data_IF_200670972209
#
_entry.id   IF_200670972209
#
_cell.length_a   1.000
_cell.length_b   1.000
_cell.length_c   1.000
_cell.angle_alpha   90.00
_cell.angle_beta   90.00
_cell.angle_gamma   90.00
#
_symmetry.space_group_name_H-M   'P 1'
#
loop_
_entity.id
_entity.type
_entity.pdbx_description
1 polymer ?
#
# COMPACT_ATOMS: atom_id res chain seq x y z
N UNK A 1 28.72 -5.46 -11.32
CA UNK A 1 28.89 -5.49 -9.72
C UNK A 1 27.89 -4.56 -9.17
N UNK A 2 27.00 -5.00 -8.56
CA UNK A 2 25.77 -5.09 -9.15
C UNK A 2 24.52 -4.76 -9.49
N UNK A 3 23.88 -4.58 -10.43
CA UNK A 3 23.03 -4.49 -11.12
C UNK A 3 22.04 -5.41 -9.58
N UNK A 4 21.54 -4.52 -8.93
CA UNK A 4 20.59 -4.89 -7.64
C UNK A 4 19.78 -5.86 -8.43
N UNK A 5 19.47 -6.66 -8.25
CA UNK A 5 18.69 -7.92 -8.67
C UNK A 5 17.12 -7.52 -8.20
N UNK A 6 16.38 -6.38 -9.24
CA UNK A 6 15.32 -5.98 -9.62
C UNK A 6 14.16 -7.53 -9.75
N UNK A 7 14.35 -7.69 -8.17
CA UNK A 7 12.81 -8.64 -7.79
C UNK A 7 11.97 -7.97 -7.92
N UNK A 8 10.69 -8.43 -8.08
CA UNK A 8 9.52 -7.25 -8.59
C UNK A 8 8.90 -7.22 -7.55
N UNK A 9 10.09 -6.62 -6.57
CA UNK A 9 8.86 -5.85 -5.51
C UNK A 9 6.87 -5.36 -5.69
N UNK A 10 6.42 -5.20 -4.85
CA UNK A 10 5.15 -4.74 -5.44
C UNK A 10 5.29 -3.21 -4.74
N UNK A 11 5.79 -2.30 -5.26
CA UNK A 11 5.77 -0.84 -4.85
C UNK A 11 3.97 -0.28 -4.86
N UNK A 12 4.22 -0.15 -2.90
CA UNK A 12 2.33 0.19 -2.43
C UNK A 12 2.93 1.50 -1.79
N UNK A 13 1.77 2.06 -1.98
CA UNK A 13 1.86 3.69 -1.10
C UNK A 13 0.72 3.92 0.12
N UNK A 14 0.86 4.43 1.40
CA UNK A 14 0.18 4.49 2.04
C UNK A 14 -0.30 5.58 2.30
N UNK A 15 -1.67 6.01 2.13
CA UNK A 15 -2.19 7.42 1.47
C UNK A 15 -2.74 7.71 2.82
N UNK A 16 -2.28 8.62 4.05
CA UNK A 16 -3.19 9.31 5.18
C UNK A 16 -4.20 10.00 4.80
N UNK A 17 -5.73 9.78 5.46
CA UNK A 17 -6.74 11.13 5.07
C UNK A 17 -6.77 12.20 5.80
N UNK A 18 -6.18 11.70 7.47
CA UNK A 18 -6.13 12.99 8.22
C UNK A 18 -5.00 12.68 9.09
N UNK A 19 -4.14 13.77 9.37
CA UNK A 19 -3.31 13.97 10.24
C UNK A 19 -3.19 12.91 11.72
N UNK A 20 -4.22 12.84 12.36
CA UNK A 20 -4.68 12.04 13.34
C UNK A 20 -4.63 10.57 13.24
N UNK A 21 -4.01 9.99 11.69
CA UNK A 21 -4.05 8.76 11.54
C UNK A 21 -2.84 8.33 11.42
N UNK A 22 -1.93 9.46 11.23
CA UNK A 22 -0.82 9.21 10.86
C UNK A 22 0.44 8.35 11.68
N UNK A 23 0.44 7.81 13.35
CA UNK A 23 0.49 6.86 13.70
C UNK A 23 0.48 5.71 12.78
N UNK A 24 -1.22 5.15 13.27
CA UNK A 24 -1.79 4.41 12.35
C UNK A 24 -1.07 3.91 10.83
N UNK A 25 -1.13 5.23 9.92
CA UNK A 25 -0.39 4.74 9.05
C UNK A 25 1.34 4.57 8.70
N UNK A 26 1.85 5.13 9.75
CA UNK A 26 3.51 4.14 9.57
C UNK A 26 3.40 3.02 10.55
N UNK A 27 2.65 2.68 10.90
CA UNK A 27 2.09 1.54 11.67
C UNK A 27 1.99 0.36 10.83
N UNK A 28 1.34 0.70 9.78
CA UNK A 28 0.80 -0.02 8.59
C UNK A 28 2.06 -0.32 7.45
N UNK A 29 2.48 0.90 7.67
CA UNK A 29 4.03 1.16 6.51
C UNK A 29 4.98 -0.18 7.05
N UNK A 30 5.36 -0.07 8.73
CA UNK A 30 6.19 -0.86 9.11
C UNK A 30 6.13 -2.66 9.29
N UNK A 31 4.88 -2.90 9.31
CA UNK A 31 4.04 -4.19 9.21
C UNK A 31 4.37 -4.75 7.64
N UNK A 32 4.06 -3.82 6.56
CA UNK A 32 3.91 -4.62 5.05
C UNK A 32 5.53 -4.21 4.74
N UNK A 33 6.49 -3.47 5.24
CA UNK A 33 8.09 -3.42 5.41
C UNK A 33 8.70 -4.81 5.68
N UNK A 34 8.50 -5.25 7.33
CA UNK A 34 8.60 -5.97 7.99
C UNK A 34 8.97 -7.66 7.23
N UNK A 35 7.22 -7.67 5.98
CA UNK A 35 6.73 -8.37 4.84
C UNK A 35 7.42 -8.36 4.07
N UNK A 36 8.71 -7.82 3.72
CA UNK A 36 9.69 -7.47 2.50
C UNK A 36 8.46 -7.10 1.24
N UNK A 37 7.49 -5.95 1.48
CA UNK A 37 7.06 -5.11 0.30
C UNK A 37 8.31 -3.84 0.65
N UNK A 38 8.14 -3.17 -0.96
CA UNK A 38 8.82 -1.57 -0.92
C UNK A 38 7.60 -0.73 -0.91
N UNK A 39 7.50 -0.22 -0.01
CA UNK A 39 6.39 0.55 0.93
C UNK A 39 6.76 2.04 1.06
N UNK A 40 5.95 3.39 0.70
CA UNK A 40 6.28 4.45 0.81
C UNK A 40 4.79 5.00 1.53
N UNK A 41 4.55 6.27 1.85
CA UNK A 41 3.77 7.18 2.78
C UNK A 41 3.78 8.28 2.27
N UNK A 42 2.29 9.02 1.94
CA UNK A 42 2.34 10.30 2.20
C UNK A 42 1.15 10.55 3.16
N UNK A 43 2.19 11.12 3.93
CA UNK A 43 1.52 11.71 5.39
C UNK A 43 1.02 13.62 5.00
N UNK A 44 0.95 13.81 3.76
CA UNK A 44 0.79 15.21 3.76
C UNK A 44 -0.40 16.23 3.62
N UNK A 45 -0.42 16.95 3.67
CA UNK A 45 -2.21 17.93 4.22
C UNK A 45 -3.03 17.76 3.24
N UNK A 46 -2.44 16.79 2.17
CA UNK A 46 -3.11 16.86 1.11
C UNK A 46 -4.61 16.53 0.57
N UNK A 47 -5.32 16.87 0.17
CA UNK A 47 -6.83 15.75 -0.17
C UNK A 47 -6.75 14.44 -0.32
N UNK A 48 -7.62 13.46 -0.32
CA UNK A 48 -6.99 12.48 -0.53
C UNK A 48 -7.41 11.95 -1.70
N UNK A 49 -8.07 12.47 -2.40
CA UNK A 49 -8.16 12.62 -4.21
C UNK A 49 -7.08 13.12 -4.97
N UNK A 50 -6.19 13.98 -4.55
CA UNK A 50 -4.97 14.59 -4.73
C UNK A 50 -3.77 13.77 -4.62
N UNK A 51 -3.51 13.29 -3.38
CA UNK A 51 -2.80 12.16 -3.14
C UNK A 51 -3.03 11.10 -3.61
N UNK A 52 -4.10 10.46 -4.07
CA UNK A 52 -4.33 8.96 -5.11
C UNK A 52 -4.00 9.18 -6.18
N UNK A 53 -4.23 10.75 -7.02
CA UNK A 53 -4.10 10.71 -8.40
C UNK A 53 -2.54 10.90 -8.14
N UNK A 54 -1.64 11.70 -7.23
CA UNK A 54 0.30 11.65 -7.46
C UNK A 54 0.23 10.22 -7.30
N UNK A 55 -0.23 9.42 -6.40
CA UNK A 55 0.29 8.27 -6.53
C UNK A 55 -0.12 7.22 -8.04
N UNK A 56 -1.00 7.33 -8.43
CA UNK A 56 -1.24 6.73 -9.63
C UNK A 56 -0.47 7.37 -10.66
N UNK A 57 0.42 8.43 -10.96
CA UNK A 57 1.43 9.15 -11.84
C UNK A 57 2.50 8.79 -11.65
N UNK A 58 2.52 8.19 -9.55
CA UNK A 58 4.33 7.57 -9.23
C UNK A 58 4.15 6.13 -9.17
N UNK A 59 3.03 5.12 -10.38
CA UNK A 59 3.10 4.07 -10.97
C UNK A 59 2.95 3.36 -9.83
N UNK A 60 2.76 3.65 -8.57
CA UNK A 60 2.68 2.49 -7.36
C UNK A 60 1.57 2.16 -7.98
N UNK A 61 1.45 0.58 -7.73
CA UNK A 61 0.62 -0.74 -8.08
C UNK A 61 -0.73 -0.88 -7.10
N UNK A 62 -0.41 -0.42 -5.93
CA UNK A 62 -1.49 -0.65 -4.97
C UNK A 62 -1.46 1.10 -4.12
N UNK A 63 -2.54 1.46 -3.76
CA UNK A 63 -2.52 2.37 -2.51
C UNK A 63 -3.77 2.12 -1.68
N UNK A 64 -2.93 2.46 -0.43
CA UNK A 64 -3.78 1.82 0.53
C UNK A 64 -4.13 3.28 1.38
N UNK A 65 -5.56 3.10 2.03
CA UNK A 65 -6.07 4.35 2.73
C UNK A 65 -6.01 3.79 3.66
N UNK A 66 -5.50 4.80 4.59
CA UNK A 66 -5.88 4.78 5.91
C UNK A 66 -6.83 5.56 7.23
N UNK A 67 -8.04 5.20 7.21
CA UNK A 67 -8.31 6.43 8.23
C UNK A 67 -9.24 5.85 9.61
N UNK A 68 -10.56 6.02 10.14
CA UNK A 68 -11.07 6.11 11.09
C UNK A 68 -11.26 4.13 11.60
N UNK A 69 -12.24 3.72 10.22
CA UNK A 69 -12.28 2.28 10.25
C UNK A 69 -11.43 1.48 9.89
N UNK A 70 -10.65 1.79 8.70
CA UNK A 70 -9.07 1.10 9.28
C UNK A 70 -8.26 1.09 10.32
N UNK A 71 -8.17 2.04 11.21
CA UNK A 71 -7.27 2.07 12.40
C UNK A 71 -8.07 1.06 13.24
N UNK A 72 -9.88 1.46 13.33
CA UNK A 72 -10.32 0.46 14.44
C UNK A 72 -9.87 -0.80 14.30
N UNK A 73 -10.36 -1.11 13.12
CA UNK A 73 -10.71 -2.59 12.62
C UNK A 73 -9.00 -3.42 11.94
N UNK A 74 -7.65 -2.32 12.23
CA UNK A 74 -6.51 -2.71 12.09
C UNK A 74 -6.53 -3.42 10.41
N UNK A 75 -7.14 -2.71 9.62
CA UNK A 75 -7.41 -2.97 8.36
C UNK A 75 -6.65 -1.71 7.11
N UNK A 76 -6.91 -1.79 6.19
CA UNK A 76 -6.58 -0.91 4.82
C UNK A 76 -7.36 -0.81 3.93
N UNK A 77 -7.81 0.22 2.99
CA UNK A 77 -8.87 0.14 2.12
C UNK A 77 -7.98 0.42 0.79
N UNK A 78 -8.15 -0.92 0.19
CA UNK A 78 -7.24 -1.33 -1.13
C UNK A 78 -7.47 -0.73 -2.54
N UNK A 79 -6.81 -0.10 -3.14
CA UNK A 79 -6.72 0.41 -4.07
C UNK A 79 -6.55 0.30 -5.44
N UNK A 80 -6.21 0.02 -6.62
CA UNK A 80 -5.66 -0.51 -7.78
C UNK A 80 -4.98 0.77 -8.56
N UNK A 81 -3.70 0.86 -8.96
CA UNK A 81 -3.34 1.84 -10.00
C UNK A 81 -4.17 2.60 -10.64
N UNK A 82 -5.12 1.80 -11.36
CA UNK A 82 -6.28 1.93 -12.13
C UNK A 82 -7.87 2.56 -11.32
N UNK A 83 -7.83 2.99 -10.14
CA UNK A 83 -8.94 3.52 -9.42
C UNK A 83 -9.82 2.14 -8.81
N UNK A 84 -9.43 1.21 -9.17
CA UNK A 84 -10.48 -0.21 -8.79
C UNK A 84 -10.07 -0.14 -7.23
N UNK A 85 -11.66 0.28 -7.05
CA UNK A 85 -11.42 -0.33 -5.56
C UNK A 85 -11.16 -1.94 -5.13
N UNK A 86 -10.41 -2.17 -4.52
CA UNK A 86 -10.51 -3.86 -4.30
C UNK A 86 -10.86 -3.82 -2.90
N UNK A 87 -11.24 -3.08 -2.59
CA UNK A 87 -12.06 -3.11 -0.52
C UNK A 87 -11.15 -2.96 0.31
N UNK A 88 -11.70 -2.87 1.74
CA UNK A 88 -11.44 -3.20 3.03
C UNK A 88 -10.85 -4.61 3.31
N UNK A 89 -9.23 -4.37 3.78
CA UNK A 89 -8.52 -5.68 3.97
C UNK A 89 -7.93 -5.69 5.61
N UNK A 90 -7.73 -6.84 6.74
CA UNK A 90 -6.92 -6.60 7.63
C UNK A 90 -5.56 -6.72 7.10
N UNK A 91 -4.53 -5.90 7.66
CA UNK A 91 -3.37 -6.33 7.53
C UNK A 91 -2.95 -7.81 6.94
N UNK A 92 -3.15 -8.82 7.54
CA UNK A 92 -3.02 -9.87 7.52
C UNK A 92 -3.29 -10.37 6.32
N UNK A 93 -4.76 -9.96 6.23
CA UNK A 93 -5.77 -10.24 4.56
C UNK A 93 -4.40 -9.74 3.82
N UNK A 94 -3.90 -8.30 3.55
CA UNK A 94 -3.66 -7.36 2.71
C UNK A 94 -2.18 -8.19 2.29
N UNK A 95 -1.23 -8.12 3.59
CA UNK A 95 0.22 -8.72 3.17
C UNK A 95 -0.12 -10.33 3.05
N UNK A 96 -0.93 -11.27 3.16
CA UNK A 96 -1.20 -12.57 2.13
C UNK A 96 -1.55 -12.13 0.62
N UNK A 97 -3.26 -11.67 0.53
CA UNK A 97 -3.19 -10.90 -1.07
C UNK A 97 -1.94 -10.34 -2.25
N UNK A 98 -0.66 -9.68 -0.94
CA UNK A 98 0.15 -9.05 -1.59
C UNK A 98 1.45 -10.23 -2.20
N UNK A 99 2.00 -11.15 -1.38
CA UNK A 99 2.31 -12.04 -1.45
C UNK A 99 2.31 -13.52 -2.56
N UNK A 100 0.74 -13.36 -2.52
CA UNK A 100 -0.15 -14.50 -3.76
C UNK A 100 0.35 -13.48 -4.84
N UNK A 101 -0.29 -12.05 -5.32
CA UNK A 101 0.12 -11.75 -6.25
C UNK A 101 1.36 -11.49 -7.09
N UNK A 102 2.44 -11.44 -6.11
CA UNK A 102 3.89 -11.94 -6.16
C UNK A 102 4.49 -13.20 -6.68
N UNK A 103 3.69 -14.08 -6.11
CA UNK A 103 3.96 -15.53 -6.48
C UNK A 103 3.20 -15.72 -8.02
N UNK A 104 2.17 -15.18 -7.99
CA UNK A 104 1.45 -15.61 -9.39
C UNK A 104 2.06 -15.04 -10.31
N UNK A 105 3.00 -14.16 -10.10
CA UNK A 105 3.40 -12.96 -11.33
C UNK A 105 4.49 -14.14 -12.03
N UNK A 106 5.29 -14.12 -10.96
CA UNK A 106 6.78 -15.29 -10.87
C UNK A 106 6.39 -16.08 -11.75
N UNK A 107 5.29 -17.10 -11.86
CA UNK A 107 5.12 -18.34 -12.21
C UNK A 107 4.81 -17.95 -13.82
N UNK A 108 3.95 -16.74 -14.19
CA UNK A 108 4.09 -16.39 -15.85
C UNK A 108 4.99 -16.00 -16.67
N UNK A 109 6.29 -15.99 -16.24
CA UNK A 109 7.46 -15.71 -16.88
C UNK A 109 8.53 -16.58 -16.60
#
# INVERSE_FOLDING_TARGET
MDILDKQHHSFLTVSILQTIFIDYGYEVKDVLFRASFDVDIDDTGKTLNKKIREDQIAHYNFILVVGTQEQEARSVNIRTRDNKVTGTKTLEEAIAMFKNLEATRAADE
#
